data_IF_534665937857
#
_entry.id   IF_534665937857
#
_cell.length_a   1.000
_cell.length_b   1.000
_cell.length_c   1.000
_cell.angle_alpha   90.00
_cell.angle_beta   90.00
_cell.angle_gamma   90.00
#
_symmetry.space_group_name_H-M   'P 1'
#
loop_
_entity.id
_entity.type
_entity.pdbx_description
1 polymer ?
#
# COMPACT_ATOMS: atom_id res chain seq x y z
N UNK A 1 18.37 -13.93 0.92
CA UNK A 1 17.90 -12.92 1.79
C UNK A 1 16.20 -13.18 1.80
N UNK A 2 15.87 -13.01 2.81
CA UNK A 2 14.36 -13.45 3.05
C UNK A 2 13.78 -12.38 3.96
N UNK A 3 12.22 -12.70 4.12
CA UNK A 3 11.95 -11.97 4.17
C UNK A 3 11.61 -11.20 5.77
N UNK A 4 12.40 -11.80 6.69
CA UNK A 4 13.02 -11.56 7.98
C UNK A 4 14.08 -10.27 7.86
N UNK A 5 14.91 -10.56 7.00
CA UNK A 5 15.93 -9.42 6.16
C UNK A 5 16.05 -8.58 6.07
N UNK A 6 14.45 -8.73 4.84
CA UNK A 6 13.86 -7.50 3.99
C UNK A 6 13.05 -6.63 4.73
N UNK A 7 12.61 -6.92 6.17
CA UNK A 7 11.45 -6.11 6.70
C UNK A 7 12.96 -5.72 7.46
N UNK A 8 13.77 -6.03 8.19
CA UNK A 8 14.78 -5.69 9.11
C UNK A 8 15.65 -4.74 8.70
N UNK A 9 15.80 -4.70 7.23
CA UNK A 9 16.51 -3.82 6.21
C UNK A 9 15.99 -2.04 6.20
N UNK A 10 14.55 -2.30 5.69
CA UNK A 10 13.45 -1.50 5.23
C UNK A 10 13.28 -0.59 6.61
N UNK A 11 13.01 -1.59 7.64
CA UNK A 11 12.72 -0.81 9.06
C UNK A 11 13.75 0.20 9.20
N UNK A 12 15.16 -0.18 9.17
CA UNK A 12 16.30 0.44 9.45
C UNK A 12 16.36 2.05 8.44
N UNK A 13 16.50 1.41 7.26
CA UNK A 13 16.20 2.66 6.37
C UNK A 13 15.31 3.75 6.30
N UNK A 14 13.93 3.23 6.48
CA UNK A 14 12.65 4.47 6.77
C UNK A 14 12.58 4.88 8.24
N UNK A 15 13.17 4.49 9.08
CA UNK A 15 13.17 4.22 10.41
C UNK A 15 11.83 4.54 10.97
N UNK A 16 11.33 3.08 10.73
CA UNK A 16 9.76 3.04 10.55
C UNK A 16 9.33 1.34 10.94
N UNK A 17 8.59 1.40 11.89
CA UNK A 17 7.66 -0.43 12.13
C UNK A 17 6.72 -0.59 11.15
N UNK A 18 6.06 1.12 10.74
CA UNK A 18 4.67 1.05 9.95
C UNK A 18 3.89 0.38 9.26
N UNK A 19 3.18 -0.50 9.00
CA UNK A 19 2.79 -1.43 7.95
C UNK A 19 1.22 -0.62 7.86
N UNK A 20 1.43 -0.26 6.41
CA UNK A 20 0.44 0.16 5.66
C UNK A 20 -1.11 -0.74 5.18
N UNK A 21 -2.15 -1.08 5.25
CA UNK A 21 -3.05 -1.81 4.61
C UNK A 21 -3.89 -1.28 3.71
N UNK A 22 -3.31 -2.13 2.65
CA UNK A 22 -4.21 -1.81 1.19
C UNK A 22 -5.56 -2.35 0.88
N UNK A 23 -6.75 -1.77 1.79
CA UNK A 23 -7.56 -2.13 1.72
C UNK A 23 -9.08 -1.53 1.09
N UNK A 24 -8.54 -1.67 -0.24
CA UNK A 24 -9.33 -0.48 -0.71
C UNK A 24 -10.97 -0.68 -1.30
N UNK A 25 -11.92 -0.01 -0.82
CA UNK A 25 -13.13 -0.24 -1.31
C UNK A 25 -13.60 0.60 -1.88
N UNK A 26 -13.44 -0.19 -3.46
CA UNK A 26 -15.01 0.51 -4.86
C UNK A 26 -15.32 1.71 -4.59
N UNK A 27 -15.97 1.46 -3.37
CA UNK A 27 -17.19 2.45 -3.23
C UNK A 27 -16.98 3.95 -2.56
N UNK A 28 -15.88 3.59 -1.96
CA UNK A 28 -14.49 4.65 -0.87
C UNK A 28 -14.16 5.48 -1.68
N UNK A 29 -13.42 4.94 -3.19
CA UNK A 29 -12.62 5.73 -3.83
C UNK A 29 -12.62 7.30 -4.22
N UNK A 30 -12.14 8.03 -4.08
CA UNK A 30 -12.51 9.34 -4.74
C UNK A 30 -12.88 9.28 -6.15
N UNK A 31 -14.19 10.03 -6.78
CA UNK A 31 -14.47 10.02 -7.87
C UNK A 31 -13.77 10.33 -8.58
N UNK A 32 -12.81 11.15 -8.69
CA UNK A 32 -11.75 11.62 -9.57
C UNK A 32 -10.81 10.27 -10.03
N UNK A 33 -10.70 9.45 -9.48
CA UNK A 33 -9.99 8.19 -9.45
C UNK A 33 -10.80 6.89 -10.07
N UNK A 34 -12.09 7.48 -9.69
CA UNK A 34 -13.23 5.97 -9.56
C UNK A 34 -13.72 5.94 -11.28
N UNK A 35 -13.36 6.68 -12.40
CA UNK A 35 -13.84 6.88 -13.85
C UNK A 35 -12.09 6.65 -14.55
N UNK A 36 -11.17 6.22 -13.97
CA UNK A 36 -10.21 5.88 -14.36
C UNK A 36 -10.01 4.10 -14.97
N UNK A 37 -9.29 4.30 -16.08
CA UNK A 37 -8.30 2.09 -15.52
C UNK A 37 -8.46 1.41 -14.71
N UNK A 38 -9.06 0.66 -14.20
CA UNK A 38 -8.30 -0.03 -12.51
C UNK A 38 -8.31 1.20 -11.73
N UNK A 39 -8.93 1.46 -11.21
CA UNK A 39 -8.94 2.44 -9.73
C UNK A 39 -8.66 2.07 -8.67
N UNK A 40 -8.77 1.06 -8.45
CA UNK A 40 -8.66 0.23 -7.30
C UNK A 40 -6.89 -0.12 -6.91
N UNK A 41 -6.30 0.01 -8.42
CA UNK A 41 -4.74 -0.26 -8.59
C UNK A 41 -4.78 1.14 -8.42
N UNK A 42 -4.91 2.42 -9.21
CA UNK A 42 -4.79 3.89 -9.52
C UNK A 42 -4.76 3.97 -7.97
N UNK A 43 -5.57 3.85 -7.23
CA UNK A 43 -5.69 4.69 -5.26
C UNK A 43 -4.68 4.09 -4.74
N UNK A 44 -4.21 2.63 -4.77
CA UNK A 44 -3.22 1.79 -4.05
C UNK A 44 -2.20 2.63 -4.41
N UNK A 45 -2.08 2.26 -5.77
CA UNK A 45 -0.41 3.28 -6.46
C UNK A 45 -0.11 4.28 -5.99
N UNK A 46 -1.21 5.56 -5.68
CA UNK A 46 -1.18 6.71 -5.07
C UNK A 46 -0.44 7.02 -3.70
N UNK A 47 -1.70 5.61 -3.07
CA UNK A 47 -0.87 5.27 -1.69
C UNK A 47 0.29 5.07 -1.47
N UNK A 48 0.87 3.89 -2.30
CA UNK A 48 2.65 3.65 -2.39
C UNK A 48 3.12 4.19 -2.16
N UNK A 49 2.98 5.55 -3.73
CA UNK A 49 3.89 6.58 -4.09
C UNK A 49 3.89 7.89 -2.86
N UNK A 50 2.96 8.02 -2.25
CA UNK A 50 3.12 8.86 -1.48
C UNK A 50 3.44 8.47 0.42
N UNK A 51 4.00 7.08 0.49
CA UNK A 51 4.50 6.34 1.56
C UNK A 51 5.25 5.00 1.62
N UNK A 52 6.15 5.25 0.74
CA UNK A 52 6.68 4.50 0.62
C UNK A 52 8.38 4.32 1.42
N UNK A 53 8.52 5.86 1.64
CA UNK A 53 9.75 5.88 2.54
C UNK A 53 9.54 6.36 4.05
N UNK A 54 8.05 5.77 4.24
CA UNK A 54 7.13 6.16 5.54
C UNK A 54 6.97 4.99 5.93
N UNK A 55 7.46 3.77 5.50
CA UNK A 55 6.77 2.16 5.81
C UNK A 55 7.59 1.32 5.65
N UNK A 56 7.61 -0.03 6.78
CA UNK A 56 8.62 -0.92 6.72
C UNK A 56 7.85 -1.63 5.73
N UNK A 57 6.26 -1.72 5.46
CA UNK A 57 5.49 -2.76 4.56
C UNK A 57 4.20 -2.24 4.27
N UNK A 58 3.65 -2.99 3.55
CA UNK A 58 1.62 -2.98 3.44
C UNK A 58 1.57 -4.33 3.40
N UNK A 59 0.21 -4.15 3.28
CA UNK A 59 -0.59 -5.80 3.32
C UNK A 59 -1.53 -5.46 2.67
N UNK A 60 -2.20 -5.64 1.96
CA UNK A 60 -3.28 -5.95 1.16
C UNK A 60 -4.13 -7.13 1.67
N UNK A 61 -5.66 -6.88 2.36
CA UNK A 61 -6.53 -7.76 2.32
C UNK A 61 -7.17 -8.31 0.85
N UNK A 62 -7.13 -9.36 0.43
CA UNK A 62 -8.00 -10.39 -0.41
C UNK A 62 -9.42 -9.90 -0.38
N UNK A 63 -10.13 -9.72 0.32
CA UNK A 63 -11.20 -9.44 0.57
C UNK A 63 -11.30 -8.25 -0.43
N UNK A 64 -10.99 -7.51 -0.07
CA UNK A 64 -11.27 -5.71 -1.28
C UNK A 64 -10.45 -6.71 -3.07
N UNK A 65 -10.07 -7.81 -3.68
CA UNK A 65 -9.77 -7.68 -4.28
C UNK A 65 -10.46 -9.20 -5.51
N UNK A 66 -11.48 -9.61 -4.87
CA UNK A 66 -12.03 -10.97 -5.18
C UNK A 66 -12.94 -10.31 -6.40
#
# INVERSE_FOLDING_TARGET
>A
MNFQSKISEISTENNSLLCIGLDSDINKIPFHIKGTDNPQYNFNKAIIEATHDLVCAYKPNSAFYE
#
